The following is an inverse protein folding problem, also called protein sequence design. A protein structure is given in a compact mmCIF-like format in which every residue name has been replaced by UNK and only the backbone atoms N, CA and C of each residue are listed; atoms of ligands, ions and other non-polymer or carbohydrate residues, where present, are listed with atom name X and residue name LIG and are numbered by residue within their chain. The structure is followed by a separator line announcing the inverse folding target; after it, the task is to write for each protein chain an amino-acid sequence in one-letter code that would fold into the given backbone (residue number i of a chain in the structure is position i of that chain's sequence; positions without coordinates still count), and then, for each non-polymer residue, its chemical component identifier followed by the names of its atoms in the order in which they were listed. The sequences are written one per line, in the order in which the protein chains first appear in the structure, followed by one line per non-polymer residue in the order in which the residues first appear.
data_IF_273903230553
#
_entry.id   IF_273903230553
#
_cell.length_a   1.000
_cell.length_b   1.000
_cell.length_c   1.000
_cell.angle_alpha   90.00
_cell.angle_beta   90.00
_cell.angle_gamma   90.00
#
_symmetry.space_group_name_H-M   'P 1'
#
loop_
_entity.id
_entity.type
_entity.pdbx_description
1 polymer ?
#
# COMPACT_ATOMS: atom_id res chain seq x y z
N UNK A 1 -13.73 1.16 15.55
CA UNK A 1 -14.49 0.96 14.29
C UNK A 1 -16.02 2.15 14.10
N UNK A 2 -16.24 2.28 15.20
CA UNK A 2 -17.40 3.08 15.93
C UNK A 2 -16.78 4.31 14.73
N UNK A 3 -16.38 4.72 15.09
CA UNK A 3 -15.66 6.18 14.14
C UNK A 3 -16.01 6.07 12.71
N UNK A 4 -15.05 4.54 12.16
CA UNK A 4 -15.02 4.63 10.59
C UNK A 4 -16.56 4.22 10.21
N UNK A 5 -17.39 3.37 10.85
CA UNK A 5 -18.97 3.09 10.22
C UNK A 5 -19.51 4.34 10.38
N UNK A 6 -19.13 4.68 11.61
CA UNK A 6 -20.47 6.39 12.03
C UNK A 6 -20.14 7.26 11.59
N UNK A 7 -19.17 8.46 12.35
CA UNK A 7 -19.39 9.86 12.01
C UNK A 7 -18.07 9.86 10.90
N UNK A 8 -17.30 8.95 10.38
CA UNK A 8 -16.35 9.08 9.14
C UNK A 8 -17.37 8.90 7.93
N UNK A 9 -18.05 7.58 7.69
CA UNK A 9 -19.00 7.37 6.70
C UNK A 9 -20.29 8.49 6.13
N UNK A 10 -20.74 8.77 7.72
CA UNK A 10 -22.00 10.22 7.75
C UNK A 10 -21.03 10.92 7.05
N UNK A 11 -19.92 11.62 7.17
CA UNK A 11 -19.20 12.72 6.53
C UNK A 11 -18.74 12.42 5.11
N UNK A 12 -18.31 11.43 4.98
CA UNK A 12 -17.96 11.18 3.29
C UNK A 12 -19.52 10.93 2.43
N UNK A 13 -20.59 10.57 2.86
CA UNK A 13 -22.11 10.53 2.59
C UNK A 13 -22.34 11.99 2.06
N UNK A 14 -21.61 13.15 2.95
CA UNK A 14 -22.07 14.66 2.63
C UNK A 14 -21.52 15.55 1.89
N UNK A 15 -20.94 14.66 1.16
CA UNK A 15 -20.18 15.12 -0.46
C UNK A 15 -18.21 14.95 0.10
N UNK A 16 -17.79 15.50 -1.27
CA UNK A 16 -16.50 15.48 -1.30
C UNK A 16 -16.02 16.75 -0.42
N UNK A 17 -16.81 17.85 -0.70
CA UNK A 17 -15.70 18.69 -0.19
C UNK A 17 -16.31 18.92 1.46
N UNK A 18 -17.57 19.18 1.38
CA UNK A 18 -18.13 19.01 3.33
C UNK A 18 -17.98 18.25 3.98
N UNK A 19 -18.09 16.73 3.27
CA UNK A 19 -17.40 15.53 4.02
C UNK A 19 -15.33 15.77 4.43
N UNK A 20 -14.76 15.90 3.43
CA UNK A 20 -13.45 16.62 3.59
C UNK A 20 -13.23 17.07 5.03
N UNK A 21 -13.92 18.31 5.18
CA UNK A 21 -14.19 19.28 5.93
C UNK A 21 -14.45 18.93 7.46
N UNK A 22 -15.61 18.00 7.22
CA UNK A 22 -15.48 17.42 8.65
C UNK A 22 -14.97 16.93 8.98
N UNK A 23 -14.47 15.94 8.30
CA UNK A 23 -13.63 14.59 8.46
C UNK A 23 -12.00 14.43 8.92
N UNK A 24 -11.22 16.28 8.55
CA UNK A 24 -10.18 16.25 8.39
C UNK A 24 -9.66 16.16 9.90
N UNK A 25 -10.18 16.68 10.60
CA UNK A 25 -9.67 17.27 11.91
C UNK A 25 -9.03 15.40 12.70
N UNK A 26 -10.35 14.95 12.53
CA UNK A 26 -10.31 13.91 13.27
C UNK A 26 -9.57 12.34 12.54
N UNK A 27 -9.37 12.14 11.32
CA UNK A 27 -8.85 11.48 10.58
C UNK A 27 -6.86 11.85 10.55
N UNK A 28 -6.97 13.34 10.48
CA UNK A 28 -5.38 13.92 10.75
C UNK A 28 -5.00 13.50 12.33
N UNK A 29 -5.99 13.73 13.45
CA UNK A 29 -5.16 13.19 14.68
C UNK A 29 -5.77 11.43 14.89
N UNK A 30 -5.77 10.74 13.92
CA UNK A 30 -5.47 9.25 13.66
C UNK A 30 -4.70 8.55 13.00
N UNK A 31 -4.55 9.37 12.11
CA UNK A 31 -3.18 8.87 11.31
C UNK A 31 -2.00 9.52 11.52
N UNK A 32 -1.78 10.76 12.66
CA UNK A 32 -0.50 11.49 12.42
C UNK A 32 -0.27 12.23 11.37
N UNK A 33 -0.89 12.43 10.22
CA UNK A 33 -0.46 12.89 9.14
C UNK A 33 -0.83 14.41 9.86
N UNK A 34 0.04 15.06 8.73
CA UNK A 34 -0.69 16.68 9.02
C UNK A 34 -1.88 17.01 8.52
N UNK A 35 -2.23 17.96 9.47
CA UNK A 35 -4.01 18.41 8.91
C UNK A 35 -4.03 19.45 7.18
N UNK A 36 -2.83 20.00 6.75
CA UNK A 36 -3.60 20.45 5.53
C UNK A 36 -3.10 19.35 4.32
N UNK A 37 -2.54 18.15 4.59
CA UNK A 37 -2.30 16.78 3.92
C UNK A 37 -3.17 16.36 4.20
N UNK A 38 -4.36 16.34 4.82
CA UNK A 38 -5.53 15.79 5.06
C UNK A 38 -6.51 16.28 4.75
N UNK A 39 -6.66 17.49 4.60
CA UNK A 39 -7.61 18.71 3.87
C UNK A 39 -7.25 18.41 2.43
N UNK A 40 -6.35 18.57 1.95
CA UNK A 40 -6.07 18.56 0.55
C UNK A 40 -6.39 17.12 -0.24
N UNK A 41 -6.12 15.96 0.60
CA UNK A 41 -7.09 15.01 0.45
C UNK A 41 -8.53 14.62 0.28
N UNK A 42 -9.78 15.71 1.14
CA UNK A 42 -10.68 15.35 1.60
C UNK A 42 -10.45 14.62 2.95
N UNK A 43 -10.04 14.48 3.46
CA UNK A 43 -9.81 13.12 4.49
C UNK A 43 -9.90 11.98 4.01
N UNK A 44 -9.81 11.45 2.75
CA UNK A 44 -9.42 10.60 2.30
C UNK A 44 -8.15 10.28 2.22
N UNK A 45 -7.58 8.97 3.00
CA UNK A 45 -5.84 9.08 2.53
C UNK A 45 -6.16 7.43 2.25
N UNK A 46 -5.56 7.54 1.25
CA UNK A 46 -4.96 5.98 0.07
C UNK A 46 -3.37 5.56 1.14
N UNK A 47 -3.51 4.17 1.04
CA UNK A 47 -2.36 3.47 1.81
C UNK A 47 -0.99 4.01 0.83
N UNK A 48 -1.15 4.08 -0.52
CA UNK A 48 0.06 4.84 -0.90
C UNK A 48 0.62 6.37 -0.18
N UNK A 49 -0.61 6.82 0.07
CA UNK A 49 0.10 8.45 0.23
C UNK A 49 0.50 8.23 1.78
N UNK A 50 -0.39 7.25 2.47
CA UNK A 50 0.33 7.40 4.16
C UNK A 50 1.41 7.08 4.31
N UNK A 51 1.84 5.58 3.12
CA UNK A 51 3.13 4.74 3.35
C UNK A 51 4.17 6.13 2.64
N UNK A 52 3.93 6.94 2.02
CA UNK A 52 4.49 8.16 1.12
C UNK A 52 5.12 9.18 1.81
N UNK A 53 3.96 9.50 3.06
CA UNK A 53 3.99 10.90 3.49
C UNK A 53 4.13 11.16 5.13
N UNK A 54 4.11 9.66 6.00
CA UNK A 54 4.17 9.61 7.22
C UNK A 54 5.38 10.02 7.73
N UNK A 55 6.61 9.24 7.55
CA UNK A 55 7.86 9.37 7.25
C UNK A 55 9.04 10.43 6.78
N UNK A 56 7.90 11.57 6.11
CA UNK A 56 8.60 12.32 4.82
C UNK A 56 9.55 13.31 5.27
N UNK A 57 9.20 13.35 6.89
CA UNK A 57 10.17 14.22 7.28
C UNK A 57 11.90 13.59 7.41
N UNK A 58 11.76 12.52 7.54
CA UNK A 58 13.10 11.50 7.57
C UNK A 58 13.65 11.17 6.43
N UNK A 59 12.91 11.32 5.28
CA UNK A 59 13.38 10.89 4.23
C UNK A 59 12.60 9.42 3.62
N UNK A 60 11.88 8.83 4.42
CA UNK A 60 11.58 7.88 4.42
C UNK A 60 10.33 7.13 3.67
N UNK A 61 10.03 5.84 2.91
CA UNK A 61 8.77 6.00 2.66
C UNK A 61 8.34 4.06 3.09
N UNK A 62 7.20 4.23 3.85
CA UNK A 62 7.09 2.95 4.43
C UNK A 62 6.48 1.70 3.79
N UNK A 63 6.55 0.48 4.06
CA UNK A 63 6.04 -0.57 3.26
C UNK A 63 4.21 -0.64 3.49
N UNK A 64 3.30 -0.81 2.71
CA UNK A 64 2.27 -0.66 3.10
C UNK A 64 1.63 -1.91 3.46
N UNK A 65 2.67 -3.42 3.65
CA UNK A 65 2.81 -4.46 4.28
C UNK A 65 3.11 -4.61 5.81
N UNK A 66 3.83 -3.45 6.30
CA UNK A 66 3.95 -3.17 7.40
C UNK A 66 4.95 -1.78 7.47
N UNK A 67 3.93 -0.92 8.15
CA UNK A 67 4.01 0.30 8.31
C UNK A 67 5.18 1.12 9.63
N UNK A 68 6.12 0.02 10.27
CA UNK A 68 7.18 0.13 11.09
C UNK A 68 7.94 0.08 10.20
N UNK A 69 8.31 -0.59 8.94
CA UNK A 69 9.32 -0.76 7.73
C UNK A 69 9.55 0.00 6.95
N UNK A 70 10.51 0.53 6.50
CA UNK A 70 11.04 1.80 5.89
C UNK A 70 12.32 1.66 4.72
N UNK A 71 12.20 2.24 3.69
CA UNK A 71 13.02 2.31 2.76
C UNK A 71 13.45 3.70 2.64
N UNK A 72 14.93 4.37 2.06
CA UNK A 72 14.62 5.30 1.95
C UNK A 72 13.56 5.84 0.36
N UNK A 73 13.65 7.24 0.72
CA UNK A 73 13.19 7.62 -0.60
C UNK A 73 13.46 8.04 -1.58
N UNK A 74 13.29 7.09 -3.05
CA UNK A 74 14.29 7.66 -4.21
C UNK A 74 13.74 8.56 -4.62
N UNK A 75 12.48 8.98 -5.12
CA UNK A 75 11.83 9.97 -5.34
C UNK A 75 11.24 10.72 -4.16
N UNK A 76 12.07 11.74 -3.80
CA UNK A 76 11.12 13.11 -2.85
C UNK A 76 9.83 14.30 -3.16
N UNK A 77 10.60 14.14 -4.72
CA UNK A 77 9.42 15.28 -5.03
C UNK A 77 8.52 14.63 -6.16
N UNK A 78 8.22 13.15 -6.00
CA UNK A 78 7.37 12.70 -6.33
C UNK A 78 6.00 12.11 -5.34
N UNK A 79 4.86 12.45 -5.83
CA UNK A 79 3.68 12.41 -4.74
C UNK A 79 3.46 10.95 -4.37
N UNK A 80 3.76 9.57 -5.25
CA UNK A 80 3.70 8.62 -5.50
C UNK A 80 4.48 8.07 -4.39
N UNK A 81 4.28 6.57 -4.03
CA UNK A 81 5.22 5.68 -3.27
C UNK A 81 5.86 4.65 -4.79
N UNK A 82 7.15 4.99 -4.53
CA UNK A 82 8.18 4.49 -6.13
C UNK A 82 9.19 3.99 -5.54
N UNK A 83 9.68 3.08 -5.44
CA UNK A 83 10.81 1.81 -5.43
C UNK A 83 10.71 0.61 -5.01
N UNK A 84 11.71 -0.12 -4.82
CA UNK A 84 11.35 -1.75 -4.10
C UNK A 84 10.75 -1.75 -2.63
N UNK A 85 9.80 -1.99 -2.53
CA UNK A 85 9.68 -2.13 -1.07
C UNK A 85 10.16 -2.82 -0.44
N UNK A 86 10.33 -2.50 0.80
CA UNK A 86 11.58 -3.23 2.03
C UNK A 86 10.89 -4.57 2.35
N UNK A 87 9.36 -5.22 1.88
CA UNK A 87 8.88 -6.51 2.99
C UNK A 87 8.46 -7.36 1.66
N UNK A 88 7.74 -6.63 0.67
CA UNK A 88 7.38 -7.64 -0.31
C UNK A 88 8.45 -8.22 -1.51
N UNK A 89 9.16 -7.63 -2.05
CA UNK A 89 10.36 -7.77 -2.57
C UNK A 89 11.18 -8.24 -1.89
N UNK A 90 11.95 -8.23 -0.50
CA UNK A 90 12.52 -9.01 -0.06
C UNK A 90 12.33 -10.31 -0.10
N UNK A 91 11.03 -10.57 0.30
CA UNK A 91 10.53 -11.72 0.33
C UNK A 91 9.98 -12.45 -0.64
N UNK A 92 9.54 -11.95 -2.46
CA UNK A 92 10.01 -12.63 -3.38
C UNK A 92 10.75 -14.09 -3.71
N UNK A 93 12.36 -13.48 -3.70
CA UNK A 93 13.17 -14.82 -3.45
C UNK A 93 12.81 -15.63 -2.58
N UNK A 94 12.47 -15.63 -1.66
CA UNK A 94 12.56 -16.68 -0.52
C UNK A 94 11.26 -17.52 -0.61
N UNK A 95 9.76 -16.93 -0.97
CA UNK A 95 9.00 -17.61 -1.28
C UNK A 95 8.77 -18.10 -2.16
N UNK A 96 9.99 -17.62 -3.21
CA UNK A 96 10.29 -18.10 -4.91
C UNK A 96 10.33 -19.72 -4.60
N UNK A 97 11.79 -19.76 -3.65
CA UNK A 97 12.39 -20.67 -3.03
C UNK A 97 11.99 -21.32 -2.65
N UNK A 98 11.05 -21.31 -1.74
CA UNK A 98 10.22 -22.23 -0.89
C UNK A 98 9.47 -23.00 -1.45
N UNK A 99 8.63 -22.53 -2.56
CA UNK A 99 7.52 -23.08 -3.25
C UNK A 99 8.47 -23.95 -4.41
N UNK A 100 9.17 -23.80 -5.08
CA UNK A 100 10.12 -24.44 -5.92
C UNK A 100 10.41 -25.48 -5.21
N UNK A 101 10.88 -25.66 -4.32
CA UNK A 101 11.48 -26.46 -3.05
C UNK A 101 10.32 -27.34 -2.89
N UNK A 102 9.21 -27.20 -2.27
CA UNK A 102 8.16 -28.49 -1.92
C UNK A 102 7.52 -28.73 -3.27
N UNK A 103 7.06 -27.86 -4.41
CA UNK A 103 7.18 -28.57 -5.60
C UNK A 103 7.91 -29.49 -5.77
N UNK A 104 9.31 -29.65 -5.83
CA UNK A 104 10.27 -30.76 -6.61
C UNK A 104 10.67 -31.81 -5.92
N UNK A 105 10.53 -31.45 -3.85
CA UNK A 105 10.90 -32.73 -3.43
C UNK A 105 9.70 -33.23 -2.48
N UNK A 106 8.62 -32.56 -2.41
CA UNK A 106 7.44 -32.94 -1.42
C UNK A 106 6.10 -33.70 -2.83
N UNK A 107 6.10 -32.53 -3.42
CA UNK A 107 5.25 -33.13 -4.38
C UNK A 107 5.88 -34.08 -5.84
N UNK A 108 7.22 -34.36 -6.11
CA UNK A 108 7.87 -34.94 -6.99
C UNK A 108 7.25 -34.35 -8.25
N UNK A 109 7.17 -33.16 -8.61
CA UNK A 109 7.40 -32.96 -9.69
C UNK A 109 8.23 -31.87 -10.59
N UNK A 110 8.73 -32.46 -11.15
CA UNK A 110 10.57 -32.02 -11.84
C UNK A 110 9.75 -31.16 -13.43
N UNK A 111 10.33 -30.31 -13.05
CA UNK A 111 9.61 -28.84 -14.39
C UNK A 111 11.05 -28.51 -14.63
N UNK A 112 11.52 -27.87 -16.11
CA UNK A 112 12.35 -27.10 -17.02
C UNK A 112 11.58 -25.28 -16.83
N UNK A 113 9.96 -25.58 -16.63
CA UNK A 113 9.48 -24.05 -16.66
C UNK A 113 10.04 -23.72 -15.08
N UNK A 114 10.28 -22.37 -15.98
CA UNK A 114 10.72 -21.28 -15.07
C UNK A 114 9.72 -20.67 -13.89
N UNK A 115 9.45 -20.89 -12.82
CA UNK A 115 8.67 -20.36 -11.59
C UNK A 115 8.94 -18.69 -11.48
N UNK A 116 8.11 -17.61 -11.96
CA UNK A 116 8.01 -16.01 -11.39
C UNK A 116 6.88 -15.94 -10.53
N UNK A 117 7.01 -15.81 -9.39
CA UNK A 117 5.89 -15.07 -8.45
C UNK A 117 6.06 -14.06 -8.30
N UNK A 118 4.26 -13.28 -8.55
CA UNK A 118 3.91 -12.16 -8.86
C UNK A 118 4.67 -11.46 -9.90
N UNK A 119 4.78 -12.12 -11.36
CA UNK A 119 5.24 -11.44 -12.60
C UNK A 119 4.18 -9.96 -12.96
N UNK A 120 4.65 -9.05 -12.88
CA UNK A 120 3.88 -7.95 -13.09
C UNK A 120 3.81 -7.91 -14.53
N UNK A 121 4.35 -8.31 -15.37
CA UNK A 121 3.81 -8.59 -17.23
C UNK A 121 2.69 -9.42 -16.97
N UNK A 122 1.99 -10.23 -16.55
CA UNK A 122 1.21 -10.85 -16.51
C UNK A 122 0.31 -10.33 -15.78
N UNK A 123 0.14 -9.64 -14.47
CA UNK A 123 -0.36 -8.87 -14.01
C UNK A 123 -1.32 -7.69 -14.85
N UNK A 124 -0.21 -7.03 -15.47
CA UNK A 124 -0.90 -5.66 -16.03
C UNK A 124 -1.87 -6.38 -17.56
N UNK A 125 -1.74 -7.40 -17.97
CA UNK A 125 -2.45 -8.09 -19.20
C UNK A 125 -3.43 -8.89 -18.43
N UNK A 126 -3.79 -9.37 -17.30
CA UNK A 126 -4.24 -9.71 -16.54
C UNK A 126 -5.91 -9.74 -16.93
N UNK A 127 -6.94 -10.47 -17.36
CA UNK A 127 -8.26 -9.68 -17.18
C UNK A 127 -9.53 -10.43 -16.26
N UNK A 128 -9.16 -9.67 -15.32
CA UNK A 128 -10.38 -9.88 -14.43
C UNK A 128 -11.73 -9.95 -14.66
N UNK A 129 -12.09 -10.46 -15.27
CA UNK A 129 -13.70 -10.23 -15.55
C UNK A 129 -14.22 -9.49 -15.58
N UNK A 130 -13.77 -8.14 -15.29
CA UNK A 130 -14.65 -6.49 -15.14
C UNK A 130 -14.63 -6.37 -16.03
N UNK A 131 -14.66 -6.54 -17.65
CA UNK A 131 -14.69 -5.59 -18.84
C UNK A 131 -15.99 -5.72 -19.09
#
# INVERSE_FOLDING_TARGET
EHYALGDYLTALNSGLEQGGKLASGRVSELTGLPLELVQRNFARIPTGLFAKEFQRATGKVLSPYDATIGTADIAPQSPRDAGPDPVLDRSVPVLTSAFVAYVRDELNYRTDISYRLLNGEVTRNWDYGTS
#
